data_IF_144931637209
#
_entry.id   IF_144931637209
#
_cell.length_a   1.000
_cell.length_b   1.000
_cell.length_c   1.000
_cell.angle_alpha   90.00
_cell.angle_beta   90.00
_cell.angle_gamma   90.00
#
_symmetry.space_group_name_H-M   'P 1'
#
loop_
_entity.id
_entity.type
_entity.pdbx_description
1 polymer ?
#
# COMPACT_ATOMS: atom_id res chain seq x y z
N UNK A 1 4.96 7.24 20.41
CA UNK A 1 5.55 7.57 19.55
C UNK A 1 3.98 7.78 18.30
N UNK A 2 3.72 8.83 18.21
CA UNK A 2 2.19 9.26 17.42
C UNK A 2 3.12 8.60 15.67
N UNK A 3 2.38 8.05 14.55
CA UNK A 3 2.74 7.78 13.24
C UNK A 3 1.81 7.29 12.53
N UNK A 4 2.20 7.79 11.36
CA UNK A 4 1.70 6.82 10.45
C UNK A 4 1.65 5.45 9.86
N UNK A 5 0.12 4.79 10.40
CA UNK A 5 0.77 3.65 10.11
C UNK A 5 0.37 3.31 8.31
N UNK A 6 1.67 2.67 7.73
CA UNK A 6 1.73 1.87 6.66
C UNK A 6 1.19 0.71 6.29
N UNK A 7 -0.03 0.24 5.16
CA UNK A 7 -0.51 -0.97 5.14
C UNK A 7 0.23 -2.12 4.55
N UNK A 8 1.80 -2.27 5.20
CA UNK A 8 2.97 -2.35 4.15
C UNK A 8 2.11 -4.02 3.89
N UNK A 9 1.52 -4.80 4.22
CA UNK A 9 1.37 -6.35 3.98
C UNK A 9 0.68 -6.23 2.53
N UNK A 10 -0.96 -4.91 2.62
CA UNK A 10 -1.41 -4.90 1.67
C UNK A 10 -0.65 -3.85 0.09
N UNK A 11 0.13 -3.63 0.81
CA UNK A 11 1.26 -2.72 -0.53
C UNK A 11 1.82 -4.10 -1.11
N UNK A 12 2.11 -5.07 -0.21
CA UNK A 12 2.57 -6.33 -0.51
C UNK A 12 1.80 -7.16 -1.61
N UNK A 13 1.01 -6.87 -1.00
CA UNK A 13 -0.50 -8.08 -1.46
C UNK A 13 -0.82 -7.60 -3.06
N UNK A 14 -1.01 -6.06 -3.19
CA UNK A 14 -0.87 -5.36 -4.62
C UNK A 14 -0.73 -5.45 -5.70
N UNK A 15 1.28 -4.96 -5.16
CA UNK A 15 2.31 -5.65 -5.87
C UNK A 15 2.56 -6.50 -6.39
N UNK A 16 2.88 -7.64 -5.65
CA UNK A 16 2.75 -9.11 -6.59
C UNK A 16 1.73 -9.46 -6.96
N UNK A 17 0.58 -8.95 -7.03
CA UNK A 17 -0.72 -9.21 -8.02
C UNK A 17 -0.25 -8.79 -9.22
N UNK A 18 -0.27 -7.37 -8.83
CA UNK A 18 0.05 -6.45 -10.11
C UNK A 18 1.31 -7.01 -11.02
N UNK A 19 1.98 -7.57 -10.59
CA UNK A 19 3.05 -8.44 -11.19
C UNK A 19 2.67 -9.61 -12.10
N UNK A 20 1.91 -10.43 -11.06
CA UNK A 20 1.39 -11.64 -11.22
C UNK A 20 0.80 -11.07 -12.86
N UNK A 21 -0.22 -10.51 -12.35
CA UNK A 21 -1.18 -9.72 -13.89
C UNK A 21 -0.27 -9.34 -15.04
N UNK A 22 0.82 -8.60 -15.22
CA UNK A 22 1.88 -8.20 -16.43
C UNK A 22 2.44 -9.12 -16.57
N UNK A 23 2.84 -10.32 -15.83
CA UNK A 23 3.78 -11.78 -16.59
C UNK A 23 2.46 -12.39 -16.87
N UNK A 24 1.45 -12.63 -16.64
CA UNK A 24 0.39 -13.57 -17.72
C UNK A 24 -0.33 -12.66 -18.76
N UNK A 25 0.19 -11.60 -19.06
CA UNK A 25 -0.04 -10.81 -20.29
C UNK A 25 -1.53 -9.87 -20.01
N UNK A 26 -2.29 -9.96 -18.21
CA UNK A 26 -3.46 -8.66 -17.84
C UNK A 26 -2.99 -7.89 -17.73
N UNK A 27 -3.41 -6.97 -18.37
CA UNK A 27 -3.41 -5.52 -18.55
C UNK A 27 -3.46 -4.80 -16.86
N UNK A 28 -2.55 -4.14 -16.25
CA UNK A 28 -2.42 -3.39 -15.07
C UNK A 28 -2.25 -1.81 -15.23
N UNK A 29 -3.23 -1.19 -14.57
CA UNK A 29 -2.80 0.23 -14.86
C UNK A 29 -1.54 0.89 -14.69
N UNK A 30 -1.28 1.81 -15.34
CA UNK A 30 0.00 2.36 -15.70
C UNK A 30 0.58 3.38 -14.69
N UNK A 31 -0.12 3.74 -13.74
CA UNK A 31 -0.39 4.68 -12.31
C UNK A 31 0.21 3.77 -11.10
N UNK A 32 0.51 4.52 -10.03
CA UNK A 32 1.23 3.60 -9.48
C UNK A 32 -0.57 3.72 -8.43
N UNK A 33 -0.37 2.16 -7.54
CA UNK A 33 -2.03 1.56 -6.69
C UNK A 33 -1.47 2.42 -5.63
N UNK A 34 -2.43 3.91 -5.02
CA UNK A 34 -2.64 4.21 -4.08
C UNK A 34 -3.47 3.45 -2.74
N UNK A 35 -2.73 3.33 -1.93
CA UNK A 35 -3.43 2.84 -0.88
C UNK A 35 -3.72 3.42 0.47
N UNK A 36 -4.64 3.70 1.09
CA UNK A 36 -5.22 4.31 2.39
C UNK A 36 -4.44 3.91 3.37
N UNK A 37 -3.76 5.03 3.91
CA UNK A 37 -3.06 5.09 5.36
C UNK A 37 -3.66 5.74 6.33
N UNK A 38 -3.29 5.40 7.89
CA UNK A 38 -3.76 5.77 8.59
C UNK A 38 -2.97 6.78 10.04
N UNK A 39 -3.24 7.94 10.76
CA UNK A 39 -2.51 8.05 11.52
C UNK A 39 -2.69 7.72 12.84
N UNK A 40 -1.69 7.13 13.71
CA UNK A 40 -2.10 6.30 14.56
C UNK A 40 -1.90 7.45 15.91
N UNK A 41 -2.40 8.38 16.42
CA UNK A 41 -2.66 9.14 17.33
C UNK A 41 -1.75 8.26 18.44
N UNK A 42 -1.20 8.91 19.46
CA UNK A 42 -0.06 8.39 20.74
C UNK A 42 0.04 9.92 21.20
N UNK A 43 0.20 9.15 23.08
CA UNK A 43 0.77 10.41 23.88
C UNK A 43 2.26 11.43 23.46
N UNK A 44 2.92 11.22 22.42
CA UNK A 44 3.99 11.98 21.55
C UNK A 44 3.09 13.11 20.93
N UNK A 45 2.18 12.95 20.55
CA UNK A 45 1.42 14.50 20.18
C UNK A 45 0.69 14.99 20.62
N UNK A 46 0.67 16.23 20.45
CA UNK A 46 -0.23 17.37 21.76
C UNK A 46 -1.51 17.24 21.23
#
# INVERSE_FOLDING_TARGET
>A
LTTVRQPTRRMGETAARMLLSRLGGTPVPDGPAVLPTELVVRHSAP
#
